data_IF_956418314949
#
_entry.id   IF_956418314949
#
_cell.length_a   1.000
_cell.length_b   1.000
_cell.length_c   1.000
_cell.angle_alpha   90.00
_cell.angle_beta   90.00
_cell.angle_gamma   90.00
#
_symmetry.space_group_name_H-M   'P 1'
#
loop_
_entity.id
_entity.type
_entity.pdbx_description
1 polymer ?
#
# COMPACT_ATOMS: atom_id res chain seq x y z
N UNK A 1 -3.62 64.56 -41.69
CA UNK A 1 -3.03 63.95 -41.78
C UNK A 1 -2.54 62.59 -41.26
N UNK A 2 -2.31 61.28 -41.25
CA UNK A 2 -2.60 59.83 -40.43
C UNK A 2 -1.39 60.00 -39.10
N UNK A 3 -2.10 58.98 -38.49
CA UNK A 3 -2.05 58.94 -36.73
C UNK A 3 -0.66 58.25 -36.76
N UNK A 4 0.48 57.99 -36.35
CA UNK A 4 1.15 57.54 -35.08
C UNK A 4 1.55 58.20 -33.60
N UNK A 5 1.33 57.33 -32.64
CA UNK A 5 1.57 57.48 -31.48
C UNK A 5 2.86 57.10 -30.98
N UNK A 6 4.37 57.88 -30.54
CA UNK A 6 4.99 56.47 -30.53
C UNK A 6 5.28 56.27 -28.92
N UNK A 7 5.45 54.50 -29.01
CA UNK A 7 5.70 53.83 -28.07
C UNK A 7 5.48 53.64 -26.54
N UNK A 8 5.02 52.68 -25.92
CA UNK A 8 5.23 51.65 -24.85
C UNK A 8 6.69 51.61 -24.35
N UNK A 9 7.61 52.89 -24.57
CA UNK A 9 8.76 52.56 -23.79
C UNK A 9 8.78 52.96 -22.54
N UNK A 10 7.82 52.47 -21.28
CA UNK A 10 8.22 52.62 -19.92
C UNK A 10 7.49 51.81 -18.99
N UNK A 11 7.13 50.47 -19.49
CA UNK A 11 7.04 49.42 -18.38
C UNK A 11 7.97 47.94 -18.71
N UNK A 12 9.27 48.18 -18.48
CA UNK A 12 10.35 47.42 -17.95
C UNK A 12 10.15 47.56 -16.54
N UNK A 13 9.80 47.71 -15.83
CA UNK A 13 9.61 47.43 -14.19
C UNK A 13 9.79 46.00 -14.61
N UNK A 14 11.07 45.47 -14.63
CA UNK A 14 11.53 44.01 -14.03
C UNK A 14 11.13 44.00 -12.50
N UNK A 15 9.85 43.24 -12.45
CA UNK A 15 9.45 43.10 -11.44
C UNK A 15 10.62 41.92 -11.03
N UNK A 16 10.96 41.67 -10.44
CA UNK A 16 12.33 41.05 -9.67
C UNK A 16 11.13 40.73 -8.96
N UNK A 17 10.50 39.38 -8.81
CA UNK A 17 9.82 38.70 -7.70
C UNK A 17 10.72 37.80 -7.89
N UNK A 18 11.81 38.00 -6.72
CA UNK A 18 12.76 37.25 -6.26
C UNK A 18 12.50 37.19 -5.10
N UNK A 19 11.48 35.63 -5.07
CA UNK A 19 11.48 35.46 -3.69
C UNK A 19 13.11 34.86 -2.88
N UNK A 20 13.40 35.31 -1.92
CA UNK A 20 14.59 35.07 -1.09
C UNK A 20 14.59 33.66 -0.98
N UNK A 21 15.92 32.78 -0.94
CA UNK A 21 15.95 31.80 -0.59
C UNK A 21 15.08 31.31 1.06
N UNK A 22 15.44 32.32 1.72
CA UNK A 22 15.02 32.14 3.28
C UNK A 22 13.36 31.86 3.10
N UNK A 23 12.53 33.02 2.33
CA UNK A 23 11.36 33.14 2.35
C UNK A 23 10.58 31.78 1.74
N UNK A 24 11.71 31.40 0.50
CA UNK A 24 10.82 29.88 -0.02
C UNK A 24 10.67 29.05 1.20
N UNK A 25 12.07 28.50 1.73
CA UNK A 25 11.90 27.45 3.19
C UNK A 25 10.99 27.99 3.97
N UNK A 26 10.92 29.05 4.60
CA UNK A 26 10.08 29.29 5.37
C UNK A 26 8.54 29.42 4.76
N UNK A 27 7.86 29.62 3.23
CA UNK A 27 6.65 29.24 2.99
C UNK A 27 6.73 27.37 3.10
N UNK A 28 7.59 26.83 2.59
CA UNK A 28 7.70 24.99 2.37
C UNK A 28 7.81 24.78 3.35
N UNK A 29 7.99 25.01 4.31
CA UNK A 29 8.45 24.47 6.13
C UNK A 29 6.55 24.97 6.90
N UNK A 30 6.40 25.88 6.69
CA UNK A 30 4.78 26.41 6.91
C UNK A 30 3.88 25.51 6.47
N UNK A 31 3.89 25.61 5.19
CA UNK A 31 3.11 24.24 4.12
C UNK A 31 3.08 23.20 4.86
N UNK A 32 4.24 22.57 5.04
CA UNK A 32 4.54 20.96 4.85
C UNK A 32 4.23 20.79 6.48
N UNK A 33 4.33 21.93 7.92
CA UNK A 33 3.82 21.34 8.91
C UNK A 33 2.41 21.78 8.50
N UNK A 34 1.22 22.69 8.19
CA UNK A 34 0.19 22.65 7.99
C UNK A 34 -0.16 21.12 7.66
N UNK A 35 0.51 20.74 6.82
CA UNK A 35 0.03 19.83 6.15
C UNK A 35 -0.13 18.57 7.03
N UNK A 36 0.85 18.38 7.90
CA UNK A 36 0.73 17.31 9.10
C UNK A 36 0.36 17.58 10.19
N UNK A 37 0.06 18.69 10.55
CA UNK A 37 -1.05 19.19 11.55
C UNK A 37 -2.23 18.71 11.29
N UNK A 38 -3.32 18.98 10.04
CA UNK A 38 -3.82 18.75 9.76
C UNK A 38 -4.14 17.52 9.48
N UNK A 39 -3.36 16.33 9.28
CA UNK A 39 -3.42 15.08 9.60
C UNK A 39 -3.54 14.48 10.57
N UNK A 40 -2.72 15.14 11.60
CA UNK A 40 -2.88 14.66 13.17
C UNK A 40 -3.91 15.05 13.38
N UNK A 41 -4.46 16.02 13.40
CA UNK A 41 -5.84 16.87 14.13
C UNK A 41 -7.17 16.25 13.37
N UNK A 42 -7.23 15.14 12.56
CA UNK A 42 -8.45 14.86 11.76
C UNK A 42 -9.22 13.75 12.32
N UNK A 43 -10.34 13.76 13.09
CA UNK A 43 -11.32 13.12 13.57
C UNK A 43 -11.89 11.55 12.57
N UNK A 44 -11.66 12.33 11.42
CA UNK A 44 -12.26 11.42 10.53
C UNK A 44 -11.56 10.10 10.05
N UNK A 45 -11.63 8.92 10.95
CA UNK A 45 -11.64 7.50 10.58
C UNK A 45 -11.36 6.33 9.45
N UNK A 46 -11.97 7.74 7.96
CA UNK A 46 -12.75 7.50 6.59
C UNK A 46 -11.20 8.33 6.08
N UNK A 47 -10.52 8.90 6.09
CA UNK A 47 -9.61 9.97 5.40
C UNK A 47 -8.65 9.12 4.63
N UNK A 48 -8.68 7.84 4.63
CA UNK A 48 -7.38 6.69 4.37
C UNK A 48 -7.75 6.08 3.14
N UNK A 49 -8.65 6.45 2.23
CA UNK A 49 -8.55 6.29 0.74
C UNK A 49 -7.44 7.16 0.67
N UNK A 50 -6.39 6.14 -0.54
CA UNK A 50 -4.97 6.59 0.26
C UNK A 50 -4.57 8.01 -0.70
N UNK A 51 -5.52 8.72 -1.23
CA UNK A 51 -5.11 9.96 -2.35
C UNK A 51 -6.24 11.09 -2.58
N UNK A 52 -7.34 10.93 -2.02
CA UNK A 52 -8.56 11.18 -2.28
C UNK A 52 -8.98 12.86 -1.54
N UNK A 53 -8.39 13.17 -0.22
CA UNK A 53 -8.30 14.45 0.51
C UNK A 53 -7.43 15.55 0.07
N UNK A 54 -7.81 16.34 -0.92
CA UNK A 54 -6.63 17.50 -0.72
C UNK A 54 -6.85 17.80 0.83
N UNK A 55 -5.60 17.70 1.95
CA UNK A 55 -5.86 18.05 3.10
C UNK A 55 -5.79 19.47 3.15
N UNK A 56 -6.91 20.07 2.44
CA UNK A 56 -7.16 21.43 2.43
C UNK A 56 -6.82 22.58 1.25
N UNK A 57 -5.35 21.77 1.09
CA UNK A 57 -4.84 22.69 0.22
C UNK A 57 -5.31 22.63 -1.00
N UNK A 58 -4.91 23.77 -1.85
CA UNK A 58 -5.70 24.17 -3.08
C UNK A 58 -4.32 23.62 -4.36
N UNK A 59 -4.92 23.23 -5.47
CA UNK A 59 -4.34 22.74 -6.37
C UNK A 59 -3.44 23.50 -6.67
N UNK A 60 -3.81 25.41 -7.05
CA UNK A 60 -2.49 26.06 -7.35
C UNK A 60 -1.53 25.61 -5.83
N UNK A 61 -1.64 25.86 -4.60
CA UNK A 61 -0.81 26.20 -3.70
C UNK A 61 0.34 25.00 -3.76
N UNK A 62 -0.56 23.23 -4.23
CA UNK A 62 0.46 22.28 -4.55
C UNK A 62 1.28 22.45 -6.09
N UNK A 63 1.19 22.65 -6.63
CA UNK A 63 1.83 23.29 -7.61
C UNK A 63 3.05 24.74 -7.14
N UNK A 64 2.94 25.36 -6.52
CA UNK A 64 3.82 26.15 -6.13
C UNK A 64 4.17 26.04 -5.00
N UNK A 65 4.42 24.42 -4.53
CA UNK A 65 5.08 24.02 -3.47
C UNK A 65 5.77 22.93 -4.36
N UNK A 66 5.51 22.13 -5.12
CA UNK A 66 6.26 21.72 -5.91
C UNK A 66 7.81 22.13 -7.22
N UNK A 67 7.12 23.47 -7.34
CA UNK A 67 7.74 24.22 -8.12
C UNK A 67 9.03 25.16 -7.19
N UNK A 68 8.63 25.34 -6.12
CA UNK A 68 9.35 26.05 -4.96
C UNK A 68 10.37 24.90 -4.32
N UNK A 69 9.82 23.34 -4.62
CA UNK A 69 11.19 22.40 -4.26
C UNK A 69 11.70 22.12 -5.55
N UNK A 70 11.87 22.44 -6.33
CA UNK A 70 12.44 22.42 -7.69
C UNK A 70 13.28 23.08 -8.24
N UNK A 71 12.68 24.16 -7.12
CA UNK A 71 13.96 25.46 -7.53
C UNK A 71 15.20 25.76 -6.90
N UNK A 72 14.74 24.84 -5.39
CA UNK A 72 16.00 24.82 -4.83
C UNK A 72 16.96 24.09 -4.97
N UNK A 73 18.40 24.56 -4.67
CA UNK A 73 19.21 23.28 -5.26
C UNK A 73 19.42 22.04 -4.84
N UNK A 74 19.72 21.43 -5.15
CA UNK A 74 19.94 19.99 -4.86
C UNK A 74 20.97 20.00 -3.51
N UNK A 75 21.98 20.77 -3.40
CA UNK A 75 22.62 21.04 -2.59
C UNK A 75 22.13 21.59 -1.10
N UNK A 76 21.49 22.39 -1.29
CA UNK A 76 20.44 23.47 -0.12
C UNK A 76 19.24 21.80 0.75
N UNK A 77 18.92 21.40 -0.06
CA UNK A 77 17.88 20.03 0.27
C UNK A 77 18.77 18.97 1.07
N UNK A 78 20.00 18.47 0.60
CA UNK A 78 20.89 17.68 1.40
C UNK A 78 20.97 18.32 2.84
N UNK A 79 21.10 19.55 2.59
CA UNK A 79 21.85 20.19 4.01
C UNK A 79 20.09 19.88 4.70
N UNK A 80 19.14 19.83 4.42
CA UNK A 80 17.80 20.11 5.50
C UNK A 80 17.20 18.93 4.78
N UNK A 81 17.36 17.37 5.36
CA UNK A 81 17.04 15.95 4.87
C UNK A 81 15.45 16.27 5.31
N UNK A 82 15.19 16.81 7.11
CA UNK A 82 13.52 16.53 7.47
C UNK A 82 12.94 17.51 6.89
N UNK A 83 13.07 18.53 6.08
CA UNK A 83 12.47 19.45 4.89
C UNK A 83 12.20 18.91 4.04
N UNK A 84 13.07 18.28 3.46
CA UNK A 84 12.82 17.73 1.95
C UNK A 84 12.15 16.02 2.01
N UNK A 85 12.54 15.58 3.35
CA UNK A 85 11.43 13.95 3.53
C UNK A 85 10.15 14.71 3.99
N UNK A 86 9.62 15.58 4.17
CA UNK A 86 8.41 16.45 4.60
C UNK A 86 7.98 16.82 3.18
N UNK A 87 8.88 17.57 2.59
CA UNK A 87 8.17 17.77 1.14
C UNK A 87 8.06 16.55 0.45
N UNK A 88 8.51 15.58 0.10
CA UNK A 88 8.61 14.01 -0.17
C UNK A 88 7.15 13.40 0.07
N UNK A 89 6.87 13.59 1.03
CA UNK A 89 5.66 13.39 2.09
C UNK A 89 4.51 13.84 1.38
N UNK A 90 4.57 15.16 1.49
CA UNK A 90 3.28 16.14 0.75
C UNK A 90 2.89 15.59 -0.35
N UNK A 91 3.65 15.77 -1.59
CA UNK A 91 3.91 15.07 -2.51
C UNK A 91 3.21 14.06 -3.12
N UNK A 92 3.82 12.99 -2.29
CA UNK A 92 2.74 11.58 -2.34
C UNK A 92 1.65 11.97 -2.11
N UNK A 93 0.86 12.48 -0.87
CA UNK A 93 -0.41 12.86 -1.10
C UNK A 93 -1.27 13.86 -2.21
N UNK A 94 -0.49 14.24 -2.68
CA UNK A 94 -1.21 14.91 -3.51
C UNK A 94 -0.92 14.25 -5.19
N UNK A 95 -0.34 13.92 -5.53
CA UNK A 95 -0.55 12.68 -6.59
C UNK A 95 -1.85 12.19 -6.75
N UNK A 96 -2.03 12.35 -8.08
CA UNK A 96 -3.43 11.17 -8.10
C UNK A 96 -2.95 9.61 -8.69
N UNK A 97 -1.49 9.56 -9.13
CA UNK A 97 -0.70 8.40 -9.51
C UNK A 97 -0.40 7.97 -7.96
N UNK A 98 -1.07 6.21 -7.99
CA UNK A 98 -1.17 5.75 -7.34
C UNK A 98 0.91 5.27 -6.96
N UNK A 99 1.12 4.86 -8.05
CA UNK A 99 2.86 3.84 -8.30
C UNK A 99 3.57 5.49 -7.74
N UNK A 100 3.11 6.64 -8.50
CA UNK A 100 4.05 7.82 -7.85
C UNK A 100 4.21 7.73 -6.64
N UNK A 101 2.65 8.25 -6.14
CA UNK A 101 2.77 8.29 -4.45
C UNK A 101 3.36 7.65 -3.67
N UNK A 102 3.63 5.85 -3.58
CA UNK A 102 4.51 5.12 -3.02
C UNK A 102 5.70 5.82 -3.31
N UNK A 103 6.52 5.85 -4.64
CA UNK A 103 7.59 6.33 -4.97
C UNK A 103 8.26 7.49 -3.86
N UNK A 104 7.01 8.33 -3.83
CA UNK A 104 7.44 9.69 -2.62
C UNK A 104 7.48 9.19 -1.59
N UNK A 105 6.75 8.70 -0.94
CA UNK A 105 6.61 8.10 0.28
C UNK A 105 7.96 7.47 0.84
N UNK A 106 8.31 6.22 -0.06
CA UNK A 106 9.58 5.47 0.03
C UNK A 106 10.61 6.87 0.24
N UNK A 107 10.91 7.28 -0.92
CA UNK A 107 12.40 8.76 -1.15
C UNK A 107 11.85 9.56 0.31
N UNK A 108 10.55 9.91 0.86
CA UNK A 108 9.89 10.83 2.12
C UNK A 108 10.86 9.65 3.42
N UNK A 109 10.81 8.27 3.76
CA UNK A 109 11.08 7.88 4.05
C UNK A 109 12.66 7.67 3.99
N UNK A 110 13.66 7.44 3.23
CA UNK A 110 14.75 7.50 2.82
C UNK A 110 15.78 8.77 3.17
N UNK A 111 14.92 9.69 3.20
CA UNK A 111 15.69 11.22 3.19
C UNK A 111 15.59 11.34 4.69
N UNK A 112 14.55 10.62 5.25
CA UNK A 112 13.95 11.07 7.06
C UNK A 112 15.21 10.80 7.70
N UNK A 113 15.88 11.61 8.44
CA UNK A 113 16.72 11.79 9.54
C UNK A 113 16.16 10.54 10.58
N UNK A 114 17.20 10.00 11.15
CA UNK A 114 17.22 8.90 12.63
C UNK A 114 16.57 9.41 13.69
N UNK A 115 16.96 10.70 13.85
CA UNK A 115 17.35 11.51 14.99
C UNK A 115 15.59 12.71 14.48
N UNK A 116 15.25 12.65 13.75
CA UNK A 116 14.42 13.50 13.18
C UNK A 116 12.76 13.22 13.74
N UNK A 117 11.98 13.94 14.02
CA UNK A 117 10.61 13.89 14.36
C UNK A 117 9.77 12.52 14.48
N UNK A 118 9.68 11.92 15.50
CA UNK A 118 9.09 10.32 15.19
C UNK A 118 7.75 10.22 15.26
N UNK A 119 7.12 11.28 15.01
CA UNK A 119 5.54 10.96 14.52
C UNK A 119 5.82 11.35 13.27
N UNK A 120 6.42 12.16 12.51
CA UNK A 120 6.15 12.65 11.02
C UNK A 120 6.80 11.21 10.33
N UNK A 121 7.79 10.94 11.15
CA UNK A 121 8.62 9.05 10.43
C UNK A 121 7.52 8.03 10.67
N UNK A 122 6.87 7.84 11.88
CA UNK A 122 5.66 7.31 11.90
C UNK A 122 3.66 7.36 10.67
N UNK A 123 4.32 8.57 10.66
CA UNK A 123 2.73 8.92 9.82
C UNK A 123 3.79 8.74 8.45
N UNK A 124 4.25 8.68 7.84
CA UNK A 124 5.40 7.99 6.52
C UNK A 124 4.85 6.71 6.64
N UNK A 125 5.19 5.71 7.48
CA UNK A 125 5.23 4.33 7.53
C UNK A 125 3.60 4.06 7.68
N UNK A 126 2.88 4.56 8.26
CA UNK A 126 1.52 4.68 8.20
C UNK A 126 0.96 4.82 6.40
N UNK A 127 1.20 5.53 5.87
CA UNK A 127 0.96 6.16 4.59
C UNK A 127 1.18 5.22 3.30
N UNK A 128 2.54 4.09 3.67
CA UNK A 128 2.85 3.40 2.97
C UNK A 128 2.57 2.09 3.59
N UNK A 129 1.94 1.75 4.50
CA UNK A 129 0.88 0.27 4.71
C UNK A 129 -0.54 0.66 4.43
N UNK A 130 -1.14 1.85 4.16
CA UNK A 130 -2.36 2.21 3.49
C UNK A 130 -2.19 2.45 2.12
N UNK A 131 -1.00 2.31 1.95
CA UNK A 131 -0.80 2.26 0.09
C UNK A 131 -0.67 0.76 -0.07
N UNK A 132 0.07 -0.13 0.61
CA UNK A 132 -0.20 -1.52 0.17
C UNK A 132 -1.73 -2.16 0.82
N UNK A 133 -2.25 -1.91 1.41
CA UNK A 133 -3.51 -2.36 1.92
C UNK A 133 -4.00 -2.17 0.45
N UNK A 134 -4.06 -1.15 0.19
CA UNK A 134 -4.98 -0.53 -1.10
C UNK A 134 -4.86 -1.45 -2.51
N UNK A 135 -3.60 -1.37 -2.35
CA UNK A 135 -2.66 -2.27 -3.48
C UNK A 135 -2.99 -3.66 -3.37
N UNK A 136 -3.09 -4.48 -2.12
CA UNK A 136 -3.38 -5.57 -2.05
C UNK A 136 -4.76 -5.97 -2.23
N UNK A 137 -6.12 -4.47 -2.06
CA UNK A 137 -7.39 -4.95 -2.66
C UNK A 137 -7.33 -5.19 -4.23
N UNK A 138 -6.49 -4.44 -5.35
CA UNK A 138 -6.65 -4.30 -6.74
C UNK A 138 -5.67 -5.50 -7.03
N UNK A 139 -4.93 -5.90 -6.42
CA UNK A 139 -4.11 -7.11 -6.77
C UNK A 139 -4.48 -8.28 -6.28
N UNK A 140 -5.42 -9.14 -6.36
CA UNK A 140 -5.77 -10.34 -5.95
C UNK A 140 -4.27 -11.48 -5.97
N UNK A 141 -3.94 -11.63 -6.94
CA UNK A 141 -2.16 -12.26 -7.08
C UNK A 141 -1.61 -11.82 -6.06
N UNK A 142 -1.45 -10.45 -6.05
CA UNK A 142 -0.10 -9.96 -4.68
C UNK A 142 -0.52 -9.65 -3.17
N UNK A 143 -1.79 -10.10 -3.27
CA UNK A 143 -3.06 -9.30 -2.33
C UNK A 143 -2.04 -9.82 -1.03
N UNK A 144 -1.37 -11.60 -0.65
CA UNK A 144 -0.70 -11.68 0.56
C UNK A 144 0.17 -10.89 0.77
N UNK A 145 1.00 -10.72 -0.37
CA UNK A 145 2.07 -9.84 -0.39
C UNK A 145 2.44 -8.83 -0.01
N UNK A 146 1.42 -7.91 0.12
CA UNK A 146 1.07 -6.58 -0.19
C UNK A 146 0.25 -6.72 0.78
N UNK A 147 -0.40 -7.27 1.66
CA UNK A 147 -0.69 -7.32 3.50
C UNK A 147 0.37 -7.29 3.95
N UNK A 148 1.73 -8.40 3.99
CA UNK A 148 2.66 -8.36 5.12
C UNK A 148 3.46 -7.17 4.49
N UNK A 149 3.61 -6.74 3.39
CA UNK A 149 4.49 -5.22 4.03
C UNK A 149 3.22 -4.35 4.55
N UNK A 150 1.85 -4.37 4.41
CA UNK A 150 1.30 -3.55 5.01
C UNK A 150 1.26 -3.08 6.44
N UNK A 151 1.34 -4.90 7.08
CA UNK A 151 1.55 -5.06 8.16
C UNK A 151 2.81 -4.88 8.49
N UNK A 152 3.78 -4.69 7.98
CA UNK A 152 5.35 -4.59 8.55
C UNK A 152 5.41 -2.95 8.81
N UNK A 153 5.15 -2.53 7.75
CA UNK A 153 4.52 -1.18 7.96
C UNK A 153 4.20 -0.09 9.15
N UNK A 154 2.52 -0.69 9.33
CA UNK A 154 2.08 -0.55 10.25
C UNK A 154 2.60 -0.67 11.59
N UNK A 155 3.26 -2.00 11.88
CA UNK A 155 3.87 -2.34 12.82
C UNK A 155 4.69 -1.23 12.71
N UNK A 156 5.45 -0.60 12.42
CA UNK A 156 6.66 0.46 12.32
C UNK A 156 6.24 1.69 12.81
N UNK A 157 4.80 2.18 11.85
CA UNK A 157 4.20 3.53 12.32
C UNK A 157 3.40 3.44 13.81
N UNK A 158 3.29 2.53 14.27
CA UNK A 158 2.88 2.13 15.84
C UNK A 158 3.87 1.59 16.62
N UNK A 159 4.70 1.51 16.33
CA UNK A 159 6.03 1.84 16.94
C UNK A 159 6.43 3.17 17.25
N UNK A 160 6.69 3.75 16.48
CA UNK A 160 7.60 5.20 15.77
C UNK A 160 6.29 6.29 17.29
N UNK A 161 5.09 5.78 17.05
CA UNK A 161 4.00 6.29 18.04
C UNK A 161 4.11 6.67 19.29
N UNK A 162 4.61 4.97 19.92
CA UNK A 162 4.65 4.72 21.14
C UNK A 162 5.86 5.34 21.62
N UNK A 163 6.82 5.39 20.89
CA UNK A 163 8.62 5.88 20.96
C UNK A 163 8.03 7.53 21.08
N UNK A 164 7.20 8.08 20.92
CA UNK A 164 6.62 9.74 20.44
C UNK A 164 5.44 9.25 22.24
N UNK A 165 5.62 8.70 22.90
CA UNK A 165 4.04 9.17 23.71
C UNK A 165 3.11 9.20 23.27
N UNK A 166 2.77 8.88 21.90
CA UNK A 166 1.45 9.07 21.62
C UNK A 166 0.42 8.77 21.11
N UNK A 167 -0.14 8.08 22.42
CA UNK A 167 -1.18 6.97 22.85
C UNK A 167 -2.44 7.12 21.87
N UNK A 168 -3.13 8.84 21.62
CA UNK A 168 -3.62 8.98 20.78
C UNK A 168 -3.65 8.56 19.37
N UNK A 169 -2.51 8.40 19.17
CA UNK A 169 -2.13 8.03 17.61
C UNK A 169 -1.40 6.54 17.52
N UNK A 170 -1.93 6.09 18.41
CA UNK A 170 -1.37 4.50 18.17
C UNK A 170 -3.06 4.06 18.48
N UNK A 171 -4.08 4.56 19.41
CA UNK A 171 -5.28 4.31 19.76
C UNK A 171 -6.20 4.35 18.11
N UNK A 172 -5.84 5.71 17.76
CA UNK A 172 -5.96 6.12 16.39
C UNK A 172 -5.88 5.20 14.86
N UNK A 173 -4.76 4.42 15.00
CA UNK A 173 -4.14 3.59 14.01
C UNK A 173 -3.87 2.71 14.33
N UNK A 174 -4.03 1.75 15.48
CA UNK A 174 -3.77 -0.10 15.37
C UNK A 174 -4.86 -0.99 14.83
N UNK A 175 -5.92 -0.24 14.85
CA UNK A 175 -7.21 -1.09 13.68
C UNK A 175 -6.04 -1.33 12.59
N UNK A 176 -5.65 -0.72 11.58
CA UNK A 176 -5.52 -0.48 10.65
C UNK A 176 -4.72 -2.04 10.51
N UNK A 177 -3.37 -2.06 11.40
CA UNK A 177 -2.89 -3.12 11.78
C UNK A 177 -3.42 -4.68 11.91
N UNK A 178 -4.48 -4.48 12.97
CA UNK A 178 -5.37 -5.73 13.37
C UNK A 178 -5.91 -6.26 11.90
N UNK A 179 -6.36 -4.67 11.16
CA UNK A 179 -7.45 -5.35 9.45
C UNK A 179 -6.59 -6.04 9.05
N UNK A 180 -5.10 -5.91 8.61
CA UNK A 180 -4.38 -6.55 7.97
C UNK A 180 -4.02 -8.11 8.24
N UNK A 181 -3.62 -8.12 9.31
CA UNK A 181 -3.83 -9.33 9.83
C UNK A 181 -4.76 -9.93 10.34
N UNK A 182 -5.86 -10.06 10.17
CA UNK A 182 -7.57 -10.21 10.42
C UNK A 182 -7.36 -11.15 8.36
N UNK A 183 -7.04 -9.89 7.95
CA UNK A 183 -6.92 -10.44 5.81
C UNK A 183 -5.94 -11.48 5.60
N UNK A 184 -4.84 -11.41 6.67
CA UNK A 184 -3.82 -12.70 5.52
C UNK A 184 -4.39 -13.82 6.90
N UNK A 185 -4.78 -14.00 8.08
CA UNK A 185 -5.28 -14.98 8.92
C UNK A 185 -6.32 -15.86 7.99
N UNK A 186 -7.48 -15.13 7.39
CA UNK A 186 -8.49 -15.44 6.73
C UNK A 186 -7.59 -15.76 5.09
N UNK A 187 -6.55 -15.70 4.48
CA UNK A 187 -6.23 -15.43 3.40
C UNK A 187 -5.10 -17.07 4.01
N UNK A 188 -4.95 -17.65 4.57
CA UNK A 188 -4.21 -18.75 4.70
C UNK A 188 -5.41 -20.25 4.81
N UNK A 189 -6.79 -19.88 5.01
CA UNK A 189 -7.79 -20.44 5.10
C UNK A 189 -8.50 -20.93 3.67
N UNK A 190 -8.06 -20.10 2.49
CA UNK A 190 -9.02 -19.87 1.23
C UNK A 190 -7.64 -20.48 0.18
N UNK A 191 -8.36 -21.81 -0.61
CA UNK A 191 -7.58 -22.33 -1.55
C UNK A 191 -6.37 -21.56 -2.28
N UNK A 192 -5.64 -22.11 -2.79
CA UNK A 192 -4.54 -21.36 -3.93
C UNK A 192 -5.61 -21.90 -5.54
N UNK A 193 -6.63 -21.04 -6.09
CA UNK A 193 -7.27 -21.33 -6.91
C UNK A 193 -6.09 -21.62 -8.28
N UNK A 194 -6.45 -22.86 -8.83
CA UNK A 194 -5.23 -23.64 -9.63
C UNK A 194 -5.43 -22.31 -11.43
N UNK A 195 -4.34 -21.39 -11.33
CA UNK A 195 -4.16 -20.55 -12.55
C UNK A 195 -4.58 -21.42 -13.99
N UNK A 196 -5.64 -21.14 -14.44
CA UNK A 196 -5.71 -21.99 -16.08
C UNK A 196 -4.37 -21.67 -16.79
N UNK A 197 -3.77 -20.66 -16.51
CA UNK A 197 -2.84 -19.68 -17.48
C UNK A 197 -1.49 -21.01 -17.31
N UNK A 198 -1.53 -21.62 -16.53
CA UNK A 198 -0.24 -22.63 -16.23
C UNK A 198 -0.23 -24.03 -16.99
N UNK A 199 -1.49 -24.50 -17.27
CA UNK A 199 -1.43 -25.52 -17.72
C UNK A 199 -1.33 -25.97 -19.12
N UNK A 200 -1.34 -24.42 -20.19
CA UNK A 200 -1.39 -24.77 -22.01
C UNK A 200 -0.01 -24.85 -22.18
N UNK A 201 1.34 -24.62 -21.42
CA UNK A 201 2.45 -24.69 -22.15
C UNK A 201 3.09 -25.77 -21.82
N UNK A 202 2.81 -26.72 -22.00
CA UNK A 202 3.35 -28.31 -22.20
C UNK A 202 2.83 -28.71 -23.69
N UNK A 203 2.55 -28.22 -24.70
CA UNK A 203 3.12 -28.40 -26.22
C UNK A 203 4.39 -28.34 -26.76
N UNK A 204 5.23 -29.78 -26.16
CA UNK A 204 6.59 -30.10 -27.32
C UNK A 204 6.66 -29.14 -28.29
N UNK A 205 7.76 -28.26 -27.97
CA UNK A 205 8.53 -28.20 -29.56
C UNK A 205 9.25 -29.03 -30.09
N UNK A 206 9.45 -29.22 -30.96
CA UNK A 206 10.04 -30.91 -31.85
C UNK A 206 10.30 -30.14 -33.22
N UNK A 207 11.70 -29.12 -32.89
CA UNK A 207 12.11 -27.98 -34.56
C UNK A 207 13.88 -28.80 -34.57
N UNK A 208 14.43 -29.50 -35.35
CA UNK A 208 15.36 -29.65 -36.21
C UNK A 208 16.47 -31.06 -35.64
N UNK A 209 16.01 -32.29 -36.45
CA UNK A 209 17.09 -32.80 -37.20
C UNK A 209 16.60 -33.19 -37.83
N UNK A 210 17.36 -33.51 -39.36
CA UNK A 210 17.84 -34.53 -40.10
C UNK A 210 16.82 -35.63 -41.22
N UNK A 211 17.01 -34.69 -42.53
CA UNK A 211 16.30 -35.38 -43.68
C UNK A 211 17.81 -36.75 -43.79
N UNK A 212 16.37 -37.64 -44.37
CA UNK A 212 16.86 -39.06 -45.01
C UNK A 212 15.43 -40.05 -45.50
N UNK A 213 15.51 -39.99 -46.56
CA UNK A 213 14.71 -40.69 -47.42
C UNK A 213 15.30 -41.88 -46.95
N UNK A 214 14.00 -42.85 -47.26
CA UNK A 214 13.89 -44.17 -48.05
C UNK A 214 12.35 -44.91 -47.92
N UNK A 215 11.51 -45.07 -49.10
CA UNK A 215 10.40 -45.59 -49.53
C UNK A 215 10.46 -46.85 -48.98
N UNK A 216 9.13 -47.38 -48.75
CA UNK A 216 8.44 -48.86 -49.26
C UNK A 216 6.90 -49.26 -48.77
N UNK A 217 5.99 -49.33 -49.31
CA UNK A 217 4.99 -49.89 -49.32
C UNK A 217 4.58 -51.00 -47.76
N UNK A 218 3.00 -50.28 -48.00
CA UNK A 218 2.28 -51.67 -47.48
C UNK A 218 1.07 -51.77 -46.58
N UNK A 219 -0.11 -52.09 -47.03
CA UNK A 219 -1.28 -52.23 -46.51
C UNK A 219 -2.24 -50.96 -45.11
N UNK A 220 -3.09 -51.04 -45.58
CA UNK A 220 -4.82 -51.07 -45.44
C UNK A 220 -4.73 -51.70 -43.57
N UNK A 221 -5.66 -51.01 -43.00
CA UNK A 221 -6.84 -51.53 -42.65
C UNK A 221 -7.56 -50.05 -41.78
N UNK A 222 -9.05 -50.44 -41.51
CA UNK A 222 -9.75 -49.35 -42.11
C UNK A 222 -10.74 -48.88 -40.60
N UNK A 223 -10.72 -47.11 -40.55
CA UNK A 223 -11.56 -46.46 -39.91
C UNK A 223 -12.82 -46.27 -39.60
N UNK A 224 -12.84 -46.80 -38.80
CA UNK A 224 -15.11 -47.24 -37.73
C UNK A 224 -15.10 -46.31 -37.15
N UNK A 225 -15.68 -45.09 -37.39
CA UNK A 225 -16.35 -43.91 -36.60
C UNK A 225 -17.59 -44.89 -36.04
N UNK A 226 -17.25 -44.65 -34.41
CA UNK A 226 -18.13 -45.47 -33.42
C UNK A 226 -17.66 -44.19 -32.35
N UNK A 227 -19.03 -43.33 -32.58
CA UNK A 227 -18.75 -42.43 -31.16
C UNK A 227 -19.35 -43.16 -29.68
N UNK A 228 -18.38 -42.92 -28.85
CA UNK A 228 -18.96 -43.50 -27.33
C UNK A 228 -18.95 -42.00 -26.57
N UNK A 229 -19.55 -41.37 -26.49
CA UNK A 229 -20.14 -40.51 -25.12
C UNK A 229 -19.95 -41.00 -23.42
N UNK A 230 -19.21 -41.20 -23.02
CA UNK A 230 -18.46 -41.45 -21.78
C UNK A 230 -17.12 -40.79 -21.99
N UNK A 231 -16.70 -39.39 -21.08
CA UNK A 231 -16.00 -39.16 -20.45
C UNK A 231 -15.91 -38.05 -19.53
N UNK A 232 -17.06 -38.42 -18.89
CA UNK A 232 -17.42 -37.59 -17.35
C UNK A 232 -16.17 -38.52 -16.76
N UNK A 233 -15.18 -38.22 -16.61
CA UNK A 233 -14.66 -39.02 -15.44
C UNK A 233 -14.19 -37.93 -14.76
N UNK A 234 -15.41 -38.02 -13.79
CA UNK A 234 -14.67 -37.91 -12.13
C UNK A 234 -13.73 -36.66 -11.38
N UNK A 235 -13.66 -35.55 -11.88
CA UNK A 235 -12.92 -34.19 -11.21
C UNK A 235 -13.61 -34.65 -9.49
N UNK A 236 -13.08 -35.80 -8.75
CA UNK A 236 -13.13 -35.71 -7.79
C UNK A 236 -12.45 -34.07 -6.65
N UNK A 237 -13.15 -33.19 -6.12
CA UNK A 237 -12.06 -31.84 -5.55
C UNK A 237 -10.92 -32.74 -4.81
N UNK A 238 -9.51 -32.81 -4.94
CA UNK A 238 -8.21 -32.48 -4.31
C UNK A 238 -8.74 -32.08 -2.78
N UNK A 239 -9.16 -32.80 -1.68
CA UNK A 239 -9.51 -31.89 -0.91
C UNK A 239 -7.93 -31.70 -0.66
N UNK A 240 -7.68 -30.21 -0.56
CA UNK A 240 -6.49 -29.99 -0.33
C UNK A 240 -6.52 -29.72 1.49
N UNK A 241 -5.47 -30.74 1.91
CA UNK A 241 -4.96 -30.45 3.46
C UNK A 241 -3.91 -29.68 3.78
N UNK A 242 -4.50 -28.27 4.43
CA UNK A 242 -2.87 -27.40 4.39
C UNK A 242 -2.16 -27.97 5.05
N UNK A 243 -0.87 -27.32 4.30
CA UNK A 243 0.57 -28.12 5.05
C UNK A 243 0.54 -27.86 6.34
N UNK A 244 0.88 -27.95 7.22
CA UNK A 244 0.98 -28.65 8.81
C UNK A 244 1.82 -26.81 9.03
N UNK A 245 2.79 -26.26 8.17
CA UNK A 245 3.76 -24.70 8.21
C UNK A 245 2.12 -23.84 7.91
N UNK A 246 0.98 -24.33 6.63
CA UNK A 246 0.36 -22.98 6.73
C UNK A 246 -0.59 -22.56 7.70
N UNK A 247 -0.47 -24.11 8.33
CA UNK A 247 -1.83 -24.11 9.72
C UNK A 247 -0.99 -23.48 10.38
N UNK A 248 -0.10 -23.76 11.23
CA UNK A 248 0.74 -23.27 11.82
C UNK A 248 1.17 -21.28 12.11
N UNK A 249 1.60 -21.38 10.63
CA UNK A 249 1.72 -19.90 10.33
C UNK A 249 -0.04 -18.84 10.22
N UNK A 250 -0.90 -19.65 10.20
CA UNK A 250 -2.22 -19.32 9.98
C UNK A 250 -2.58 -18.98 11.68
N UNK A 251 -2.55 -19.70 12.64
CA UNK A 251 -2.83 -19.53 14.12
C UNK A 251 -1.84 -18.82 14.52
N UNK A 252 -0.50 -18.49 14.27
CA UNK A 252 0.10 -17.79 14.50
C UNK A 252 -0.32 -15.96 14.09
N UNK A 253 -0.96 -16.18 13.08
CA UNK A 253 -1.09 -14.45 12.82
C UNK A 253 -2.33 -14.29 13.47
N UNK A 254 -3.47 -15.13 13.93
CA UNK A 254 -4.82 -14.98 15.04
C UNK A 254 -4.71 -15.29 16.23
N UNK A 255 -3.40 -15.75 16.56
CA UNK A 255 -2.42 -15.34 18.16
C UNK A 255 -2.04 -13.17 17.78
N UNK A 256 -1.36 -13.69 16.97
CA UNK A 256 -1.08 -12.02 16.50
C UNK A 256 -2.14 -11.08 16.97
N UNK A 257 -3.01 -11.35 16.02
CA UNK A 257 -4.06 -10.31 15.80
C UNK A 257 -4.98 -10.07 17.19
N UNK A 258 -5.03 -11.61 17.98
CA UNK A 258 -5.97 -11.46 19.36
C UNK A 258 -4.82 -10.22 20.43
N UNK A 259 -3.51 -10.10 20.39
CA UNK A 259 -2.56 -9.27 20.90
C UNK A 259 -2.43 -8.07 20.70
N UNK A 260 -2.70 -7.53 19.88
CA UNK A 260 -2.96 -6.16 19.02
C UNK A 260 -4.62 -5.93 19.25
N UNK A 261 -5.60 -6.78 19.30
CA UNK A 261 -6.46 -6.36 20.02
C UNK A 261 -6.84 -6.28 21.32
N UNK A 262 -6.19 -6.77 22.13
CA UNK A 262 -6.46 -6.46 23.69
C UNK A 262 -5.04 -5.25 24.16
N UNK A 263 -4.56 -4.98 23.35
CA UNK A 263 -3.80 -3.55 22.99
C UNK A 263 -4.89 -2.39 22.99
N UNK A 264 -5.68 -2.95 21.92
CA UNK A 264 -6.31 -1.59 21.59
C UNK A 264 -7.69 -1.26 22.35
N UNK A 265 -7.56 -1.84 22.97
CA UNK A 265 -9.08 -2.37 23.55
C UNK A 265 -9.05 -1.16 24.60
N UNK A 266 -8.13 -0.95 25.74
CA UNK A 266 -8.08 -0.34 26.55
C UNK A 266 -7.50 1.52 26.51
N UNK A 267 -6.91 1.35 24.89
CA UNK A 267 -7.03 2.96 24.12
C UNK A 267 -7.93 3.24 24.10
N UNK A 268 -8.74 2.48 23.02
CA UNK A 268 -9.95 3.07 22.92
C UNK A 268 -10.89 3.44 23.41
N UNK A 269 -11.27 2.32 24.52
CA UNK A 269 -11.90 2.79 26.13
C UNK A 269 -11.08 4.29 26.84
N UNK A 270 -10.53 4.08 26.72
CA UNK A 270 -9.41 5.59 27.47
C UNK A 270 -10.01 6.55 27.12
N UNK A 271 -10.54 6.87 25.30
CA UNK A 271 -10.81 7.47 24.30
C UNK A 271 -12.13 8.13 24.06
N UNK A 272 -12.96 6.98 24.59
CA UNK A 272 -14.54 6.91 24.16
C UNK A 272 -14.88 6.79 22.63
N UNK A 273 -14.04 6.06 21.88
CA UNK A 273 -14.22 6.23 20.77
C UNK A 273 -14.89 4.70 20.65
N UNK A 274 -15.98 4.45 20.30
CA UNK A 274 -17.01 3.89 20.09
C UNK A 274 -16.89 2.47 19.18
N UNK A 275 -16.83 3.33 18.33
CA UNK A 275 -16.20 2.68 16.70
C UNK A 275 -14.92 1.71 16.29
N UNK A 276 -14.50 2.34 16.53
CA UNK A 276 -12.75 1.51 17.24
C UNK A 276 -13.36 0.15 18.30
N UNK A 277 -13.81 0.70 19.37
CA UNK A 277 -13.96 -0.59 20.51
C UNK A 277 -14.76 -1.66 19.74
N UNK A 278 -15.87 -1.15 19.19
CA UNK A 278 -17.22 -2.45 18.05
C UNK A 278 -15.67 -2.92 17.15
N UNK A 279 -15.15 -2.65 16.45
CA UNK A 279 -14.18 -3.15 15.51
C UNK A 279 -13.42 -3.99 16.21
N UNK A 280 -12.39 -3.48 17.26
CA UNK A 280 -11.87 -4.30 17.99
C UNK A 280 -12.39 -5.38 18.53
N UNK A 281 -13.86 -5.63 19.01
CA UNK A 281 -14.25 -6.39 19.53
C UNK A 281 -15.20 -7.47 18.29
N UNK A 282 -14.88 -6.62 17.43
CA UNK A 282 -15.33 -7.68 16.10
C UNK A 282 -14.12 -8.72 15.70
N UNK A 283 -13.25 -7.89 15.77
CA UNK A 283 -11.75 -8.89 15.43
C UNK A 283 -11.46 -9.81 16.42
N UNK A 284 -11.74 -9.76 17.67
CA UNK A 284 -11.81 -10.73 18.64
C UNK A 284 -12.90 -11.70 19.10
N UNK A 285 -14.05 -11.87 18.30
CA UNK A 285 -15.02 -12.56 18.25
C UNK A 285 -14.30 -13.51 17.22
N UNK A 286 -14.19 -13.16 16.08
CA UNK A 286 -13.44 -13.89 14.77
C UNK A 286 -12.07 -14.40 15.01
N UNK A 287 -11.57 -14.38 16.06
CA UNK A 287 -10.18 -14.96 16.92
C UNK A 287 -10.98 -16.18 17.66
N UNK A 288 -11.68 -16.04 18.49
CA UNK A 288 -12.49 -16.55 19.08
C UNK A 288 -13.42 -18.26 18.12
N UNK A 289 -14.33 -17.75 17.33
CA UNK A 289 -14.23 -18.70 16.36
C UNK A 289 -13.13 -19.63 15.58
N UNK A 290 -12.00 -18.87 15.47
CA UNK A 290 -11.06 -19.51 14.50
C UNK A 290 -10.38 -20.62 15.71
N UNK A 291 -10.20 -19.98 16.99
CA UNK A 291 -9.91 -21.11 18.19
C UNK A 291 -11.06 -22.41 18.38
N UNK A 292 -12.08 -22.11 17.91
CA UNK A 292 -13.27 -22.88 18.35
C UNK A 292 -13.61 -24.11 17.03
N UNK A 293 -12.67 -23.86 16.17
CA UNK A 293 -12.62 -24.62 14.60
C UNK A 293 -12.27 -25.74 15.09
N UNK A 294 -12.91 -27.00 14.81
CA UNK A 294 -11.83 -28.43 15.01
C UNK A 294 -11.06 -28.48 14.19
N UNK A 295 -10.56 -28.03 13.32
CA UNK A 295 -9.58 -27.99 12.00
C UNK A 295 -8.36 -27.68 12.77
N UNK A 296 -8.66 -26.67 13.92
CA UNK A 296 -7.66 -25.74 14.51
C UNK A 296 -7.83 -26.70 16.11
N UNK A 297 -8.42 -27.50 16.14
CA UNK A 297 -8.49 -28.39 17.92
C UNK A 297 -7.52 -29.65 17.68
N UNK A 298 -7.48 -30.07 16.22
CA UNK A 298 -6.79 -31.40 16.20
C UNK A 298 -5.39 -31.77 16.74
N UNK A 299 -4.66 -30.73 17.13
CA UNK A 299 -3.12 -30.59 17.77
C UNK A 299 -3.23 -31.12 18.67
#
# INVERSE_FOLDING_TARGET
MIHLVPDFYTWVTTVEFAITTEELLTFLQQTSDEVFHRILNSEDAFLFTANQTSLGLTASRCRELELASKELQQDYLTSEPELAASLAFVLGRWTKDQAQAREYYENSLNLYPETGNPVKKGLIYLHLGLWWRSYAVQQRQESQAACQRAKDYFQQAIAFFQQAERGDLVSKYINYQAEVLHRLAQGQDKEPTPNPSKEGDRRQNPSKEGNRRQKVEGKKEGYKVEGNDKARHDIKPKLYTPNADAITQGMQLWQELEQICHQALPLHQTQGDLFRQARTYGFLAEVALAKADPTTAQQ
#
